data_IF_723504527440
#
_entry.id   IF_723504527440
#
_cell.length_a   1.000
_cell.length_b   1.000
_cell.length_c   1.000
_cell.angle_alpha   90.00
_cell.angle_beta   90.00
_cell.angle_gamma   90.00
#
_symmetry.space_group_name_H-M   'P 1'
#
loop_
_entity.id
_entity.type
_entity.pdbx_description
1 polymer ?
#
# COMPACT_ATOMS: atom_id res chain seq x y z
N UNK A 1 -33.90 23.37 -1.19
CA UNK A 1 -32.91 23.40 -0.48
C UNK A 1 -32.29 22.64 -0.64
N UNK A 2 -30.91 22.40 -1.42
CA UNK A 2 -30.46 21.30 -1.68
C UNK A 2 -29.40 20.71 -0.32
N UNK A 3 -29.51 19.63 0.65
CA UNK A 3 -28.73 19.15 1.51
C UNK A 3 -27.67 19.06 1.12
N UNK A 4 -27.51 18.83 -0.33
CA UNK A 4 -25.99 18.27 -0.74
C UNK A 4 -24.99 18.49 -0.70
N UNK A 5 -24.45 20.38 -0.54
CA UNK A 5 -23.92 21.08 -0.66
C UNK A 5 -22.58 20.86 0.66
N UNK A 6 -22.94 20.58 1.59
CA UNK A 6 -21.73 20.76 2.90
C UNK A 6 -20.88 19.60 3.03
N UNK A 7 -20.76 19.20 2.07
CA UNK A 7 -19.23 18.14 2.02
C UNK A 7 -17.96 18.97 2.40
N UNK A 8 -17.40 19.49 3.17
CA UNK A 8 -16.18 19.95 3.35
C UNK A 8 -15.30 18.98 2.49
N UNK A 9 -15.22 19.40 1.55
CA UNK A 9 -13.86 19.23 0.20
C UNK A 9 -13.00 20.00 0.54
N UNK A 10 -12.12 19.78 1.60
CA UNK A 10 -10.41 20.10 1.24
C UNK A 10 -10.28 20.00 0.02
N UNK A 11 -9.76 21.19 -0.25
CA UNK A 11 -9.68 21.14 -1.57
C UNK A 11 -8.56 19.88 -2.29
N UNK A 12 -8.42 19.36 -3.30
CA UNK A 12 -7.82 18.36 -3.46
C UNK A 12 -6.44 18.91 -4.05
N UNK A 13 -6.06 19.79 -4.12
CA UNK A 13 -4.45 20.36 -4.05
C UNK A 13 -4.28 19.85 -2.66
N UNK A 14 -4.83 20.76 -1.47
CA UNK A 14 -4.71 20.75 0.06
C UNK A 14 -3.98 18.85 0.08
N UNK A 15 -4.96 17.88 0.03
CA UNK A 15 -4.60 16.61 0.22
C UNK A 15 -3.12 16.42 -1.19
N UNK A 16 -3.17 16.61 -1.54
CA UNK A 16 -1.87 16.02 -2.78
C UNK A 16 -0.83 16.78 -2.13
N UNK A 17 -1.17 17.71 -1.67
CA UNK A 17 0.57 18.27 -0.94
C UNK A 17 0.47 17.62 1.17
N UNK A 18 -0.22 17.40 1.06
CA UNK A 18 0.11 16.44 2.54
C UNK A 18 0.40 15.15 1.79
N UNK A 19 -0.20 14.49 1.08
CA UNK A 19 0.22 13.46 0.70
C UNK A 19 2.35 12.87 0.48
N UNK A 20 2.40 14.01 -0.08
CA UNK A 20 3.95 14.67 -0.38
C UNK A 20 4.44 14.65 0.60
N UNK A 21 4.05 15.55 1.56
CA UNK A 21 5.15 15.88 3.01
C UNK A 21 4.72 14.84 3.87
N UNK A 22 3.83 13.84 4.09
CA UNK A 22 4.30 12.53 4.53
C UNK A 22 4.98 11.13 3.34
N UNK A 23 4.86 11.66 2.25
CA UNK A 23 5.95 10.69 1.64
C UNK A 23 7.37 11.11 1.80
N UNK A 24 7.50 12.64 1.87
CA UNK A 24 9.15 12.37 2.17
C UNK A 24 9.71 12.57 3.52
N UNK A 25 8.70 12.55 4.91
CA UNK A 25 8.65 12.28 6.09
C UNK A 25 9.37 10.92 6.48
N UNK A 26 7.70 9.91 5.37
CA UNK A 26 8.43 8.72 5.56
C UNK A 26 9.82 8.18 4.83
N UNK A 27 10.02 8.64 3.96
CA UNK A 27 11.57 8.48 3.15
C UNK A 27 12.24 8.39 4.18
N UNK A 28 12.45 9.95 4.90
CA UNK A 28 13.38 10.28 5.53
C UNK A 28 13.49 9.87 7.24
N UNK A 29 12.27 8.99 7.34
CA UNK A 29 12.25 8.19 8.51
C UNK A 29 13.06 6.69 8.25
N UNK A 30 12.26 6.05 6.96
CA UNK A 30 13.22 5.21 6.61
C UNK A 30 14.54 5.02 6.15
N UNK A 31 15.09 5.99 5.72
CA UNK A 31 16.64 6.68 5.54
C UNK A 31 17.29 6.87 6.98
N UNK A 32 16.68 7.13 8.35
CA UNK A 32 17.24 7.29 9.45
C UNK A 32 17.21 5.88 10.33
N UNK A 33 16.19 4.92 9.64
CA UNK A 33 16.62 3.45 10.34
C UNK A 33 17.66 3.14 10.71
N UNK A 34 18.66 2.80 9.87
CA UNK A 34 20.14 2.26 9.97
C UNK A 34 20.43 2.81 11.19
N UNK A 35 20.13 4.02 11.48
CA UNK A 35 20.98 5.13 12.54
C UNK A 35 21.12 4.65 13.68
N UNK A 36 19.51 3.65 13.64
CA UNK A 36 19.15 2.96 15.19
C UNK A 36 20.03 1.55 15.22
N UNK A 37 20.36 1.49 16.74
CA UNK A 37 20.07 -0.37 16.85
C UNK A 37 19.23 -0.83 16.80
N UNK A 38 19.68 -2.24 16.36
CA UNK A 38 18.54 -3.35 16.62
C UNK A 38 17.45 -3.12 17.37
N UNK A 39 17.93 -3.44 18.31
CA UNK A 39 16.83 -3.44 19.58
C UNK A 39 15.95 -2.17 19.61
N UNK A 40 15.96 -1.02 18.72
CA UNK A 40 15.59 0.28 19.23
C UNK A 40 14.72 0.67 17.59
N UNK A 41 14.67 -0.12 16.97
CA UNK A 41 14.08 -0.13 15.33
C UNK A 41 12.71 -0.11 15.63
N UNK A 42 11.89 0.12 16.71
CA UNK A 42 11.06 -0.63 16.31
C UNK A 42 9.62 1.16 16.12
N UNK A 43 10.30 2.03 16.83
CA UNK A 43 9.82 3.26 16.46
C UNK A 43 9.77 4.04 15.46
N UNK A 44 11.32 3.72 14.79
CA UNK A 44 11.48 4.03 13.64
C UNK A 44 10.59 3.35 12.16
N UNK A 45 10.63 1.98 12.48
CA UNK A 45 9.90 1.08 11.72
C UNK A 45 8.11 1.68 11.95
N UNK A 46 7.79 1.74 13.15
CA UNK A 46 6.36 1.99 13.23
C UNK A 46 6.07 3.88 12.30
N UNK A 47 7.16 4.44 12.75
CA UNK A 47 7.24 5.67 12.17
C UNK A 47 6.83 5.71 10.43
N UNK A 48 7.68 4.65 9.79
CA UNK A 48 7.64 4.40 8.11
C UNK A 48 6.04 4.27 7.78
N UNK A 49 5.79 2.81 8.80
CA UNK A 49 4.14 2.62 8.60
C UNK A 49 2.88 3.46 8.42
N UNK A 50 3.66 4.57 9.67
CA UNK A 50 2.12 5.30 10.07
C UNK A 50 2.38 6.46 9.01
N UNK A 51 3.06 6.95 8.53
CA UNK A 51 3.51 8.15 7.54
C UNK A 51 3.30 7.69 6.05
N UNK A 52 3.63 6.25 5.68
CA UNK A 52 3.12 5.42 4.58
C UNK A 52 1.36 5.20 4.10
N UNK A 53 1.09 5.07 5.19
CA UNK A 53 -0.39 5.12 5.09
C UNK A 53 -1.27 6.37 5.15
N UNK A 54 -0.69 7.43 5.91
CA UNK A 54 -0.74 8.65 5.95
C UNK A 54 -0.82 9.27 4.72
N UNK A 55 0.52 8.96 3.66
CA UNK A 55 0.61 9.76 2.46
C UNK A 55 -0.23 8.47 1.25
N UNK A 56 -0.75 7.55 1.85
CA UNK A 56 -1.74 6.40 0.65
C UNK A 56 -3.25 7.34 0.97
N UNK A 57 -3.37 7.31 1.63
CA UNK A 57 -4.89 7.98 2.45
C UNK A 57 -5.10 9.39 1.56
N UNK A 58 -4.25 10.24 1.99
CA UNK A 58 -4.27 11.20 1.33
C UNK A 58 -4.35 11.61 -0.44
N UNK A 59 -3.15 10.65 -0.54
CA UNK A 59 -3.17 10.23 -2.03
C UNK A 59 -4.53 9.84 -2.64
N UNK A 60 -4.81 8.66 -1.91
CA UNK A 60 -6.52 7.85 -2.48
C UNK A 60 -7.40 9.71 -2.51
N UNK A 61 -7.30 10.15 -1.76
CA UNK A 61 -8.26 11.23 -0.75
C UNK A 61 -8.54 12.34 -2.43
N UNK A 62 -6.96 12.37 -2.62
CA UNK A 62 -7.08 13.70 -3.89
C UNK A 62 -7.42 13.09 -5.39
N UNK A 63 -8.14 11.40 -5.47
CA UNK A 63 -8.20 11.22 -6.26
C UNK A 63 -9.62 10.64 -6.56
N UNK A 64 -10.21 9.59 -5.39
CA UNK A 64 -11.69 9.73 -5.21
C UNK A 64 -12.32 10.71 -3.56
N UNK A 65 -11.55 11.65 -3.29
CA UNK A 65 -12.42 11.81 -2.09
C UNK A 65 -12.13 11.16 -1.05
N UNK A 66 -12.09 12.21 0.62
CA UNK A 66 -11.95 11.51 1.32
C UNK A 66 -12.70 10.68 1.96
N UNK A 67 -13.92 10.58 1.88
CA UNK A 67 -14.73 9.44 2.35
C UNK A 67 -14.59 8.13 1.87
N UNK A 68 -14.46 8.06 0.25
CA UNK A 68 -13.88 6.85 -0.02
C UNK A 68 -12.54 6.33 0.37
N UNK A 69 -11.75 7.27 0.33
CA UNK A 69 -10.06 7.45 0.63
C UNK A 69 -9.91 6.29 2.28
N UNK A 70 -10.59 7.12 3.28
CA UNK A 70 -11.40 6.65 4.94
C UNK A 70 -11.54 5.44 4.63
N UNK A 71 -12.94 4.96 3.85
CA UNK A 71 -13.73 3.54 3.76
C UNK A 71 -12.38 2.62 2.95
N UNK A 72 -11.60 2.80 2.47
CA UNK A 72 -10.61 2.04 1.35
C UNK A 72 -9.55 1.79 2.43
N UNK A 73 -9.40 2.84 3.17
CA UNK A 73 -7.79 2.32 4.91
C UNK A 73 -8.62 1.49 5.43
N UNK A 74 -10.22 2.15 6.09
CA UNK A 74 -10.29 1.51 7.12
C UNK A 74 -10.91 -0.07 6.73
N UNK A 75 -11.07 -0.46 5.77
CA UNK A 75 -11.80 -1.63 5.02
C UNK A 75 -10.37 -2.42 4.81
N UNK A 76 -9.36 -1.68 4.53
CA UNK A 76 -7.95 -2.30 4.19
C UNK A 76 -6.90 -3.22 5.90
N UNK A 77 -6.97 -2.37 6.39
CA UNK A 77 -6.46 -2.05 7.94
C UNK A 77 -7.51 -3.08 8.52
N UNK A 78 -8.92 -3.03 8.63
CA UNK A 78 -9.84 -4.31 9.04
C UNK A 78 -9.58 -5.81 8.48
N UNK A 79 -9.86 -5.74 7.17
CA UNK A 79 -9.59 -7.12 6.25
C UNK A 79 -8.12 -7.70 6.94
N UNK A 80 -6.89 -6.77 6.73
CA UNK A 80 -5.76 -6.98 7.27
C UNK A 80 -5.49 -8.06 8.37
N UNK A 81 -6.01 -6.63 9.37
CA UNK A 81 -6.21 -7.32 10.73
C UNK A 81 -6.74 -8.83 10.95
N UNK A 82 -7.82 -8.70 10.45
CA UNK A 82 -8.84 -10.33 10.58
C UNK A 82 -7.78 -11.29 9.84
N UNK A 83 -7.49 -11.09 9.15
CA UNK A 83 -6.60 -12.44 8.65
C UNK A 83 -5.45 -12.63 9.15
N UNK A 84 -4.55 -11.58 9.69
CA UNK A 84 -3.68 -11.93 10.81
C UNK A 84 -3.58 -12.37 11.60
N UNK A 85 -4.96 -12.12 12.51
CA UNK A 85 -5.38 -12.68 13.28
C UNK A 85 -5.51 -14.05 13.48
N UNK A 86 -6.24 -14.53 12.11
CA UNK A 86 -6.99 -15.91 12.25
C UNK A 86 -5.86 -16.71 11.31
N UNK A 87 -5.00 -15.87 10.76
CA UNK A 87 -3.44 -16.72 10.06
C UNK A 87 -2.19 -17.11 11.83
N UNK A 88 -2.05 -16.45 12.56
CA UNK A 88 -1.52 -16.34 13.42
C UNK A 88 -1.97 -17.18 14.25
N UNK A 89 -2.87 -17.77 14.28
CA UNK A 89 -3.76 -19.00 15.40
C UNK A 89 -4.00 -20.19 14.59
N UNK A 90 -4.27 -20.42 13.57
CA UNK A 90 -4.39 -21.01 12.65
C UNK A 90 -3.21 -21.58 11.66
N UNK A 91 -2.13 -20.81 11.37
CA UNK A 91 -1.27 -21.56 10.54
C UNK A 91 -1.79 -21.35 9.12
N UNK A 92 -2.67 -20.68 8.74
CA UNK A 92 -3.51 -21.08 7.40
C UNK A 92 -3.77 -19.75 7.23
N UNK A 93 -3.22 -19.33 5.45
CA UNK A 93 -2.40 -19.84 5.02
C UNK A 93 -1.01 -19.47 4.83
N UNK A 94 -0.22 -19.18 5.82
CA UNK A 94 0.74 -18.09 6.42
C UNK A 94 2.02 -19.09 6.65
N UNK A 95 1.61 -20.50 6.90
CA UNK A 95 2.51 -21.22 8.05
C UNK A 95 2.13 -20.83 9.09
N UNK A 96 2.78 -21.85 10.27
CA UNK A 96 2.57 -21.15 11.63
C UNK A 96 4.35 -20.21 12.23
N UNK A 97 3.41 -19.34 12.41
CA UNK A 97 4.10 -17.61 12.25
C UNK A 97 3.45 -17.27 13.63
N UNK A 98 4.80 -16.47 14.58
CA UNK A 98 3.92 -15.34 15.24
C UNK A 98 4.84 -13.81 15.13
N UNK A 99 4.60 -12.89 15.47
CA UNK A 99 4.77 -11.34 15.94
C UNK A 99 5.47 -11.93 17.28
N UNK A 100 6.94 -11.21 17.11
CA UNK A 100 6.87 -10.78 18.67
C UNK A 100 6.94 -9.82 19.07
N UNK A 101 7.27 -9.67 20.51
CA UNK A 101 6.42 -8.53 21.39
C UNK A 101 6.82 -7.18 21.21
N UNK A 102 7.72 -6.91 20.08
CA UNK A 102 8.41 -5.79 19.58
C UNK A 102 7.93 -4.80 19.51
N UNK A 103 6.84 -5.11 18.59
CA UNK A 103 6.02 -3.84 17.73
C UNK A 103 4.77 -4.00 18.42
N UNK A 104 4.39 -2.70 19.06
CA UNK A 104 3.31 -2.38 20.06
C UNK A 104 2.62 -1.07 19.43
N UNK A 105 1.03 -1.29 20.15
CA UNK A 105 0.37 -2.31 20.38
C UNK A 105 0.27 -3.32 19.51
N UNK A 106 -0.09 -4.45 20.29
CA UNK A 106 -0.85 -5.61 19.49
C UNK A 106 -2.05 -6.19 19.96
N UNK A 107 -2.99 -6.20 19.03
CA UNK A 107 -4.66 -6.47 19.74
C UNK A 107 -4.58 -8.20 19.13
N UNK A 108 -5.02 -9.10 20.11
CA UNK A 108 -4.85 -10.70 19.42
C UNK A 108 -3.54 -11.17 19.39
N UNK A 109 -2.86 -10.62 19.48
CA UNK A 109 -1.68 -10.99 19.21
C UNK A 109 -0.90 -10.48 17.88
N UNK A 110 -1.35 -9.66 16.96
CA UNK A 110 -0.89 -8.78 15.83
C UNK A 110 -1.07 -7.24 16.80
N UNK A 111 0.35 -7.08 15.99
CA UNK A 111 0.57 -5.66 15.91
C UNK A 111 -0.57 -4.59 14.78
N UNK A 112 -1.25 -3.47 15.88
CA UNK A 112 -1.95 -2.59 14.69
C UNK A 112 -0.79 -2.08 14.15
N UNK A 113 0.22 -1.72 13.95
CA UNK A 113 0.86 -1.61 12.59
C UNK A 113 0.86 -2.07 11.27
N UNK A 114 1.06 -3.65 11.67
CA UNK A 114 0.96 -4.32 10.59
C UNK A 114 0.00 -4.50 9.94
N UNK A 115 -1.75 -4.14 10.76
CA UNK A 115 -2.89 -4.02 9.94
C UNK A 115 -2.78 -2.55 9.19
N UNK A 116 -2.42 -1.60 9.54
CA UNK A 116 -1.65 -0.24 8.68
C UNK A 116 -1.10 -0.47 7.65
N UNK A 117 0.21 -1.13 7.46
CA UNK A 117 0.90 -1.91 6.24
C UNK A 117 -0.32 -1.74 5.09
N UNK A 118 -1.14 -2.77 5.47
CA UNK A 118 -1.67 -3.13 4.05
C UNK A 118 -2.91 -2.14 3.44
N UNK A 119 -2.81 -0.67 4.24
CA UNK A 119 -3.72 -0.23 3.75
C UNK A 119 -2.59 0.92 2.92
N UNK A 120 -1.29 0.93 3.75
CA UNK A 120 -0.31 2.06 3.40
C UNK A 120 0.53 2.08 1.92
N UNK A 121 0.62 0.05 1.28
CA UNK A 121 1.07 -0.36 0.25
C UNK A 121 -0.27 -1.08 -0.61
N UNK A 122 -1.54 -1.33 0.01
CA UNK A 122 -2.30 -1.79 -0.87
C UNK A 122 -3.09 -0.35 -1.56
N UNK A 123 -2.98 0.58 -1.08
CA UNK A 123 -3.71 1.80 -1.89
C UNK A 123 -2.81 1.83 -3.11
N UNK A 124 -1.46 2.07 -2.83
CA UNK A 124 -0.05 2.18 -3.96
C UNK A 124 0.40 1.16 -4.98
N UNK A 125 -0.56 -0.27 -4.31
CA UNK A 125 -0.22 -1.21 -5.46
C UNK A 125 -1.83 -1.23 -6.25
N UNK A 126 -2.85 -0.72 -5.61
CA UNK A 126 -4.35 -0.12 -6.68
C UNK A 126 -3.86 0.45 -7.50
N UNK A 127 -2.77 1.57 -6.76
CA UNK A 127 -2.91 2.87 -8.10
C UNK A 127 -1.73 2.42 -9.37
N UNK A 128 -0.84 1.74 -9.13
CA UNK A 128 0.01 1.17 -9.94
C UNK A 128 -0.82 0.20 -10.70
N UNK A 129 -1.14 -0.54 -10.48
CA UNK A 129 -2.37 -1.31 -11.47
C UNK A 129 -3.50 -0.49 -12.31
N UNK A 130 -4.10 0.41 -11.65
CA UNK A 130 -4.84 1.07 -12.18
C UNK A 130 -3.90 2.16 -13.35
N UNK A 131 -3.02 2.22 -13.34
CA UNK A 131 -1.87 3.07 -14.17
C UNK A 131 -1.98 1.98 -15.40
N UNK A 132 -1.29 1.04 -14.76
CA UNK A 132 -0.81 0.02 -15.88
C UNK A 132 -2.27 -0.51 -17.02
N UNK A 133 -3.00 -0.45 -16.43
CA UNK A 133 -4.26 -2.03 -16.99
C UNK A 133 -5.53 -1.12 -16.42
N UNK A 134 -6.80 -1.10 -17.51
CA UNK A 134 -8.14 -0.88 -17.23
C UNK A 134 -9.18 -1.89 -17.13
N UNK A 135 -8.77 -3.07 -17.57
CA UNK A 135 -9.58 -4.56 -17.42
C UNK A 135 -9.77 -4.21 -15.53
N UNK A 136 -11.06 -4.70 -15.07
CA UNK A 136 -11.17 -4.72 -13.89
C UNK A 136 -10.56 -5.71 -13.01
N UNK A 137 -10.47 -7.42 -13.84
CA UNK A 137 -9.73 -8.33 -13.38
C UNK A 137 -8.76 -8.47 -13.26
N UNK A 138 -8.00 -7.85 -14.86
CA UNK A 138 -6.32 -7.75 -14.84
C UNK A 138 -5.77 -6.69 -13.76
N UNK A 139 -6.86 -5.69 -13.09
CA UNK A 139 -6.59 -4.37 -12.35
C UNK A 139 -6.55 -5.43 -10.85
N UNK A 140 -7.33 -6.13 -10.61
CA UNK A 140 -7.29 -6.78 -9.13
C UNK A 140 -5.64 -7.74 -9.54
N UNK A 141 -5.75 -8.39 -10.42
CA UNK A 141 -4.46 -9.60 -10.16
C UNK A 141 -2.89 -8.77 -10.23
N UNK A 142 -2.70 -7.72 -10.84
CA UNK A 142 -1.79 -6.96 -10.85
C UNK A 142 -1.74 -6.06 -9.58
N UNK A 143 -2.54 -5.26 -9.02
CA UNK A 143 -2.97 -5.15 -7.72
C UNK A 143 -2.03 -6.32 -6.57
N UNK A 144 -2.76 -6.99 -6.67
CA UNK A 144 -2.09 -8.34 -5.86
C UNK A 144 -0.82 -8.83 -5.94
N UNK A 145 -0.22 -8.78 -7.34
CA UNK A 145 1.11 -9.50 -7.27
C UNK A 145 2.09 -8.12 -6.93
N UNK A 146 1.83 -6.90 -7.32
CA UNK A 146 2.22 -5.98 -6.84
C UNK A 146 2.23 -5.49 -5.50
N UNK A 147 1.27 -5.70 -4.31
CA UNK A 147 1.26 -5.39 -2.59
C UNK A 147 2.07 -7.19 -2.29
N UNK A 148 1.80 -8.13 -2.84
CA UNK A 148 2.33 -9.11 -3.17
C UNK A 148 4.14 -9.39 -3.21
N UNK A 149 4.35 -8.72 -3.99
CA UNK A 149 5.71 -8.00 -4.51
C UNK A 149 6.54 -7.64 -3.48
N UNK A 150 6.07 -6.51 -2.50
CA UNK A 150 6.95 -5.95 -1.66
C UNK A 150 6.49 -7.15 -0.33
N UNK A 151 5.88 -8.05 -0.01
CA UNK A 151 6.46 -8.86 0.63
C UNK A 151 7.89 -9.86 0.57
N UNK A 152 8.09 -9.90 -0.51
CA UNK A 152 9.28 -10.34 -0.85
C UNK A 152 10.64 -9.48 -0.10
N UNK A 153 10.43 -8.07 0.32
CA UNK A 153 11.28 -6.84 0.70
C UNK A 153 11.10 -7.38 2.31
N UNK A 154 9.52 -7.13 3.10
CA UNK A 154 9.32 -7.08 4.25
C UNK A 154 8.94 -8.14 4.87
N UNK A 155 9.21 -9.37 4.58
CA UNK A 155 9.08 -10.89 5.25
C UNK A 155 10.72 -11.03 5.47
N UNK A 156 11.74 -10.71 4.89
CA UNK A 156 13.02 -10.95 5.36
C UNK A 156 13.44 -9.90 5.48
N UNK A 157 13.11 -8.59 5.73
CA UNK A 157 12.90 -7.41 6.55
C UNK A 157 12.60 -7.91 8.16
N UNK A 158 11.30 -7.90 8.21
CA UNK A 158 11.00 -8.24 9.40
C UNK A 158 11.62 -9.33 10.48
N UNK A 159 12.17 -10.64 9.52
CA UNK A 159 12.71 -11.43 10.00
C UNK A 159 14.07 -11.51 10.51
N UNK A 160 14.50 -10.67 9.48
CA UNK A 160 16.22 -9.81 10.07
C UNK A 160 15.93 -8.91 11.24
N UNK A 161 14.78 -8.19 11.51
CA UNK A 161 14.86 -7.83 12.88
C UNK A 161 14.34 -8.47 13.77
N UNK A 162 13.73 -9.66 13.78
CA UNK A 162 13.36 -10.54 14.78
C UNK A 162 11.86 -10.22 14.97
N UNK A 163 10.86 -9.46 14.17
CA UNK A 163 9.32 -8.96 13.95
C UNK A 163 9.09 -9.91 13.87
N UNK A 164 9.06 -11.23 13.44
CA UNK A 164 8.52 -12.49 12.69
C UNK A 164 9.66 -13.13 12.96
N UNK A 165 8.57 -13.98 13.31
CA UNK A 165 9.46 -15.71 13.89
C UNK A 165 8.67 -17.06 13.25
N UNK A 166 8.93 -17.06 12.20
CA UNK A 166 8.31 -18.83 11.69
C UNK A 166 9.45 -20.08 12.10
N UNK A 167 8.69 -21.22 13.43
CA UNK A 167 9.74 -21.58 13.95
C UNK A 167 9.70 -23.06 12.96
N UNK A 168 9.18 -23.43 12.27
CA UNK A 168 9.72 -24.15 11.10
C UNK A 168 10.35 -24.08 10.15
N UNK A 169 10.99 -22.67 9.81
CA UNK A 169 11.28 -22.35 8.96
C UNK A 169 10.79 -22.33 7.33
N UNK A 170 11.63 -21.86 6.29
CA UNK A 170 11.02 -22.12 4.88
C UNK A 170 11.91 -21.24 4.06
N UNK A 171 12.13 -21.70 2.50
CA UNK A 171 12.73 -21.76 2.12
C UNK A 171 13.19 -20.11 1.32
N UNK A 172 12.51 -18.95 1.88
CA UNK A 172 12.86 -17.62 1.46
C UNK A 172 13.29 -17.21 3.05
N UNK A 173 14.37 -17.32 3.08
CA UNK A 173 14.85 -16.51 4.51
C UNK A 173 14.05 -17.23 6.09
N UNK A 174 13.64 -18.13 5.84
CA UNK A 174 12.84 -19.30 7.07
C UNK A 174 11.54 -18.76 6.86
N UNK A 175 11.03 -18.11 5.76
CA UNK A 175 9.75 -18.10 5.21
C UNK A 175 9.44 -18.83 3.75
N UNK A 176 7.97 -19.71 4.95
CA UNK A 176 7.34 -20.77 3.88
C UNK A 176 6.91 -19.98 2.76
N UNK A 177 6.85 -20.56 1.25
CA UNK A 177 6.70 -20.37 0.19
C UNK A 177 4.74 -20.27 -0.07
N UNK A 178 4.14 -21.12 0.84
CA UNK A 178 2.72 -20.42 1.62
C UNK A 178 2.41 -19.61 2.18
N UNK A 179 3.33 -18.33 2.51
CA UNK A 179 3.15 -17.42 3.06
C UNK A 179 2.75 -16.52 2.00
N UNK A 180 3.44 -16.62 0.90
CA UNK A 180 3.09 -15.50 -0.16
C UNK A 180 2.46 -15.54 -0.93
N UNK A 181 2.12 -17.27 -1.10
CA UNK A 181 0.91 -17.54 -1.82
C UNK A 181 -0.47 -17.54 -1.03
N UNK A 182 -0.58 -16.61 0.38
CA UNK A 182 -1.45 -16.59 1.33
C UNK A 182 -1.73 -14.69 0.65
N UNK A 183 -0.62 -14.16 1.21
CA UNK A 183 -0.90 -13.02 0.71
C UNK A 183 -0.95 -12.52 -0.50
N UNK A 184 -0.61 -13.52 -1.61
CA UNK A 184 -1.24 -13.17 -2.85
C UNK A 184 -2.98 -13.48 -2.78
N UNK A 185 -3.45 -13.89 -1.69
CA UNK A 185 -5.10 -14.37 -2.24
C UNK A 185 -5.51 -13.19 -1.31
N UNK A 186 -4.86 -12.99 -0.15
CA UNK A 186 -5.42 -12.11 0.62
C UNK A 186 -5.44 -10.17 -0.35
N UNK A 187 -4.09 -10.27 -0.91
CA UNK A 187 -4.05 -9.41 -1.94
C UNK A 187 -4.71 -9.17 -2.98
N UNK A 188 -5.50 -9.95 -3.47
CA UNK A 188 -6.33 -10.29 -4.50
C UNK A 188 -7.77 -9.57 -3.91
N UNK A 189 -8.18 -10.65 -2.61
CA UNK A 189 -8.91 -9.54 -2.05
C UNK A 189 -9.09 -8.63 -2.05
N UNK A 190 -8.33 -8.29 -1.15
CA UNK A 190 -7.92 -6.44 -1.25
C UNK A 190 -8.06 -5.46 -2.26
N UNK A 191 -7.92 -5.92 -3.28
CA UNK A 191 -7.69 -5.66 -4.92
C UNK A 191 -9.23 -4.92 -4.97
N UNK A 192 -9.95 -6.64 -4.98
CA UNK A 192 -11.16 -6.35 -5.29
C UNK A 192 -12.17 -5.87 -4.66
N UNK A 193 -12.08 -5.59 -2.95
CA UNK A 193 -12.64 -4.44 -2.26
C UNK A 193 -12.12 -3.13 -2.48
N UNK A 194 -10.96 -2.90 -3.01
CA UNK A 194 -10.74 -1.27 -3.63
C UNK A 194 -11.30 -1.38 -5.21
N UNK A 195 -11.83 -2.25 -5.67
CA UNK A 195 -12.60 -1.80 -6.90
C UNK A 195 -14.00 -1.35 -7.03
N UNK A 196 -14.40 -1.74 -5.42
CA UNK A 196 -16.09 -1.32 -5.08
C UNK A 196 -15.39 -0.13 -4.23
N UNK A 197 -14.60 0.26 -3.57
CA UNK A 197 -15.04 1.45 -2.35
C UNK A 197 -13.66 2.63 -3.17
N UNK A 198 -12.77 2.41 -4.17
CA UNK A 198 -11.97 3.03 -4.31
C UNK A 198 -11.53 2.96 -5.86
N UNK A 199 -12.34 2.70 -7.19
CA UNK A 199 -11.97 2.44 -8.32
C UNK A 199 -11.14 3.14 -9.12
N UNK A 200 -11.27 4.71 -8.61
CA UNK A 200 -10.93 5.68 -9.09
C UNK A 200 -9.68 6.47 -8.80
N UNK A 201 -8.90 5.47 -7.56
CA UNK A 201 -7.71 5.43 -6.82
C UNK A 201 -6.38 5.38 -7.74
N UNK A 202 -6.13 6.22 -8.23
CA UNK A 202 -5.16 6.09 -9.55
C UNK A 202 -3.79 7.46 -9.76
N UNK A 203 -3.17 7.61 -8.28
CA UNK A 203 -2.93 8.80 -8.38
C UNK A 203 -1.50 8.31 -8.59
N UNK A 204 -0.74 9.11 -9.74
CA UNK A 204 0.54 9.29 -9.31
C UNK A 204 1.48 9.55 -8.38
N UNK A 205 1.00 9.84 -7.33
CA UNK A 205 1.54 9.95 -6.16
C UNK A 205 1.68 8.95 -5.43
N UNK A 206 0.59 8.13 -5.54
CA UNK A 206 0.94 6.90 -4.68
C UNK A 206 1.63 5.80 -5.43
N UNK A 207 1.69 5.75 -6.76
CA UNK A 207 2.46 5.03 -7.67
C UNK A 207 3.87 5.37 -7.28
N UNK A 208 4.31 6.38 -7.18
CA UNK A 208 5.18 7.43 -6.60
C UNK A 208 5.55 6.69 -4.81
N UNK A 209 5.22 6.30 -4.29
CA UNK A 209 5.01 5.58 -3.15
C UNK A 209 5.46 4.19 -2.89
N UNK A 210 4.80 3.51 -4.22
CA UNK A 210 5.88 2.47 -4.51
C UNK A 210 6.56 2.28 -4.82
N UNK A 211 7.04 2.97 -6.06
CA UNK A 211 8.22 3.34 -6.67
C UNK A 211 9.45 3.96 -5.47
N UNK A 212 9.23 4.76 -4.68
CA UNK A 212 10.52 5.10 -3.64
C UNK A 212 10.57 3.86 -2.55
N UNK A 213 9.56 3.09 -2.29
CA UNK A 213 9.45 1.89 -1.11
C UNK A 213 10.49 0.47 -1.82
N UNK A 214 9.94 1.00 -3.21
CA UNK A 214 10.55 -0.60 -4.04
C UNK A 214 12.04 -0.29 -4.08
N UNK A 215 12.09 0.85 -4.71
CA UNK A 215 13.91 1.25 -4.71
C UNK A 215 14.77 1.64 -3.33
N UNK A 216 13.79 2.52 -2.20
CA UNK A 216 14.41 1.81 -0.67
C UNK A 216 15.08 0.65 -0.29
N UNK A 217 13.87 -0.15 -0.36
CA UNK A 217 13.91 -2.05 -0.16
C UNK A 217 15.46 -2.68 -0.68
N UNK A 218 15.34 -1.89 -2.67
CA UNK A 218 16.74 -2.44 -3.07
C UNK A 218 17.82 -2.22 -2.22
N UNK A 219 18.12 -0.70 -2.13
CA UNK A 219 19.05 0.03 -1.21
C UNK A 219 19.24 -0.49 0.04
N UNK A 220 17.91 -0.99 0.94
CA UNK A 220 17.98 -1.33 2.09
C UNK A 220 18.80 -2.73 2.16
N UNK A 221 18.26 -3.27 1.40
CA UNK A 221 18.57 -4.79 0.99
C UNK A 221 20.31 -5.19 0.71
N UNK A 222 20.79 -3.95 -0.50
CA UNK A 222 22.30 -4.36 -0.30
C UNK A 222 22.87 -3.58 0.24
N UNK A 223 22.77 -2.88 0.52
CA UNK A 223 23.55 -1.64 1.88
C UNK A 223 23.69 -1.72 3.34
N UNK A 224 22.36 -2.22 3.72
CA UNK A 224 21.81 -2.49 5.06
C UNK A 224 22.32 -3.43 5.85
N UNK A 225 21.26 -4.42 5.15
CA UNK A 225 21.05 -6.13 5.32
C UNK A 225 21.97 -6.42 4.81
N UNK A 226 22.88 -6.26 3.87
CA UNK A 226 23.91 -7.32 3.05
C UNK A 226 23.56 -8.61 2.43
N UNK A 227 22.28 -8.46 1.73
CA UNK A 227 21.13 -9.64 1.36
C UNK A 227 20.67 -9.29 -0.40
N UNK A 228 21.98 -9.77 -1.45
CA UNK A 228 22.05 -9.14 -2.38
C UNK A 228 20.64 -9.89 -2.91
N UNK A 229 20.18 -10.93 -2.60
CA UNK A 229 19.37 -12.17 -3.18
C UNK A 229 18.42 -11.40 -2.89
N UNK A 230 17.39 -10.56 -1.84
CA UNK A 230 16.26 -10.64 -1.40
C UNK A 230 16.50 -8.96 -2.67
N UNK A 231 17.46 -8.43 -2.64
CA UNK A 231 17.44 -7.13 -3.02
C UNK A 231 16.93 -7.17 -4.54
N UNK A 232 17.49 -8.26 -5.70
CA UNK A 232 17.51 -8.84 -6.91
C UNK A 232 16.04 -9.60 -6.52
N UNK A 233 15.37 -10.06 -5.82
CA UNK A 233 14.14 -10.86 -6.30
C UNK A 233 13.20 -9.77 -6.05
N UNK A 234 12.91 -9.21 -4.60
CA UNK A 234 12.22 -8.04 -4.84
C UNK A 234 12.07 -7.08 -5.60
N UNK A 235 13.56 -6.43 -5.90
CA UNK A 235 14.03 -5.26 -6.96
C UNK A 235 13.06 -5.69 -8.56
N UNK A 236 13.53 -7.12 -9.02
CA UNK A 236 12.75 -7.51 -10.24
C UNK A 236 11.01 -7.64 -10.38
N UNK A 237 10.96 -7.89 -9.73
CA UNK A 237 9.23 -7.43 -9.10
C UNK A 237 9.07 -6.32 -9.22
N UNK A 238 8.99 -5.35 -7.94
CA UNK A 238 8.69 -4.06 -7.75
C UNK A 238 9.19 -2.91 -8.56
N UNK A 239 10.38 -2.70 -8.98
CA UNK A 239 10.98 -1.91 -9.57
C UNK A 239 10.20 -1.22 -10.84
N UNK A 240 10.23 -2.56 -12.04
CA UNK A 240 9.45 -2.26 -13.30
C UNK A 240 7.85 -2.09 -12.97
N UNK A 241 7.26 -2.31 -12.13
CA UNK A 241 5.97 -2.00 -11.86
C UNK A 241 5.87 -0.52 -11.55
N UNK A 242 6.54 -0.49 -10.44
CA UNK A 242 6.56 1.31 -9.79
C UNK A 242 6.97 1.99 -11.31
N UNK A 243 8.28 1.83 -11.82
CA UNK A 243 8.73 2.33 -13.20
C UNK A 243 7.57 2.85 -14.38
N UNK A 244 7.55 1.13 -14.46
CA UNK A 244 6.52 1.98 -15.83
C UNK A 244 4.70 2.19 -15.46
N UNK A 245 4.44 2.36 -14.19
CA UNK A 245 3.11 3.25 -13.43
C UNK A 245 3.82 4.83 -13.32
N UNK A 246 5.07 4.72 -13.59
CA UNK A 246 5.15 6.48 -13.45
C UNK A 246 5.57 7.18 -14.61
N UNK A 247 5.91 6.13 -15.64
CA UNK A 247 5.95 6.72 -17.41
C UNK A 247 4.66 6.53 -17.85
N UNK A 248 3.54 5.53 -17.35
CA UNK A 248 2.10 5.43 -18.14
C UNK A 248 1.81 6.81 -18.05
N UNK A 249 0.99 7.22 -19.65
CA UNK A 249 0.10 8.20 -19.70
C UNK A 249 -1.06 8.54 -18.31
N UNK A 250 -1.57 9.38 -18.37
CA UNK A 250 -2.56 10.08 -17.20
C UNK A 250 -3.89 9.40 -17.97
N UNK A 251 -4.20 8.24 -17.57
CA UNK A 251 -5.78 7.48 -18.50
C UNK A 251 -6.59 8.76 -18.38
N UNK A 252 -7.04 8.39 -19.37
CA UNK A 252 -8.34 9.45 -19.82
C UNK A 252 -9.35 9.64 -18.53
N UNK A 253 -9.43 10.66 -18.34
CA UNK A 253 -10.60 11.51 -17.63
C UNK A 253 -11.81 10.46 -17.87
N UNK A 254 -12.97 10.19 -17.15
CA UNK A 254 -14.26 10.28 -17.14
C UNK A 254 -14.20 10.91 -18.56
N UNK A 255 -15.04 11.05 -19.45
CA UNK A 255 -15.75 12.04 -20.23
C UNK A 255 -16.94 11.84 -19.72
N UNK A 256 -17.15 13.50 -19.16
CA UNK A 256 -18.12 13.93 -19.12
C UNK A 256 -19.55 13.56 -20.05
N UNK A 257 -19.91 13.15 -20.27
CA UNK A 257 -21.38 12.78 -21.50
C UNK A 257 -21.87 13.96 -21.64
N UNK A 258 -20.91 14.11 -23.16
CA UNK A 258 -21.72 15.41 -23.68
C UNK A 258 -23.09 15.73 -24.11
N UNK A 259 -23.58 16.19 -22.87
CA UNK A 259 -24.78 16.34 -22.63
C UNK A 259 -25.12 17.50 -21.98
N UNK A 260 -24.71 18.84 -22.43
CA UNK A 260 -25.34 20.04 -21.50
C UNK A 260 -23.96 20.87 -22.17
N UNK A 261 -23.64 20.65 -23.38
CA UNK A 261 -23.96 22.09 -24.54
C UNK A 261 -25.48 22.86 -23.88
N UNK A 262 -25.14 23.98 -23.67
CA UNK A 262 -26.32 25.24 -22.80
C UNK A 262 -26.32 26.00 -24.49
N UNK A 263 -27.33 25.15 -25.21
CA UNK A 263 -28.09 25.70 -26.42
C UNK A 263 -27.30 27.42 -25.69
N UNK A 264 -27.50 28.54 -26.91
CA UNK A 264 -27.25 29.39 -26.32
C UNK A 264 -28.88 29.89 -26.96
N UNK A 265 -29.80 30.36 -26.18
CA UNK A 265 -30.95 30.99 -25.90
C UNK A 265 -30.86 32.12 -27.22
N UNK A 266 -31.43 31.33 -28.43
CA UNK A 266 -32.00 32.01 -29.77
C UNK A 266 -32.74 33.57 -29.10
N UNK A 267 -32.57 34.47 -29.08
CA UNK A 267 -32.98 35.83 -29.37
C UNK A 267 -34.38 35.73 -29.77
N UNK A 268 -35.58 35.42 -29.65
CA UNK A 268 -36.74 36.15 -30.23
C UNK A 268 -37.02 37.18 -29.15
N UNK A 269 -36.92 38.78 -29.98
CA UNK A 269 -37.47 38.74 -31.39
C UNK A 269 -39.02 39.49 -30.73
#
# INVERSE_FOLDING_TARGET
>A
MDLRSARHHLPARGATSAALVFLVLMWLAQVATPLFERGQRQAPTTAVVVLLAASALCAAAASVGWWRALVAVTAATAVGFAVEAVGTRTGLPFGEYRYSGALQPQVLGVPVVVALAWAGMGLPAWAVAGRLVHQPAARVALGAAALTGWDLFLDPQMVAEGFWIWPGGGAYRGIPLSNFAGWLAVSALLMALFALVAPGARSKLAASTYALMAVMEVLGFLLFFGDAVVAIVGGLVCVPLGVAALVAPRPPGRLEPEGRRRRPLAARG
#
